data_IF_037900434601
#
_entry.id   IF_037900434601
#
_cell.length_a   1.000
_cell.length_b   1.000
_cell.length_c   1.000
_cell.angle_alpha   90.00
_cell.angle_beta   90.00
_cell.angle_gamma   90.00
#
_symmetry.space_group_name_H-M   'P 1'
#
loop_
_entity.id
_entity.type
_entity.pdbx_description
1 polymer ?
#
# COMPACT_ATOMS: atom_id res chain seq x y z
N UNK A 1 12.73 -4.50 -17.04
CA UNK A 1 11.96 -4.38 -15.45
C UNK A 1 10.44 -4.08 -16.21
N UNK A 2 9.42 -5.10 -16.02
CA UNK A 2 7.97 -4.54 -16.18
C UNK A 2 7.30 -3.47 -15.61
N UNK A 3 7.15 -2.44 -15.92
CA UNK A 3 6.27 -1.64 -14.89
C UNK A 3 4.89 -2.12 -14.92
N UNK A 4 4.19 -2.82 -13.69
CA UNK A 4 3.17 -3.16 -14.04
C UNK A 4 1.85 -1.61 -14.03
N UNK A 5 1.60 -1.68 -15.19
CA UNK A 5 0.16 -0.23 -15.38
C UNK A 5 -0.61 -0.46 -14.53
N UNK A 6 -0.26 0.86 -13.82
CA UNK A 6 -1.87 0.62 -13.20
C UNK A 6 -3.07 1.66 -13.37
N UNK A 7 -2.78 2.11 -14.42
CA UNK A 7 -4.06 3.07 -15.56
C UNK A 7 -5.27 1.87 -15.53
N UNK A 8 -6.56 2.54 -15.32
CA UNK A 8 -7.49 1.26 -15.14
C UNK A 8 -8.01 0.33 -14.29
N UNK A 9 -7.09 0.20 -13.93
CA UNK A 9 -6.84 -0.81 -12.49
C UNK A 9 -7.92 -0.37 -11.58
N UNK A 10 -8.63 -1.03 -10.62
CA UNK A 10 -9.14 -0.94 -9.43
C UNK A 10 -8.40 -0.76 -8.17
N UNK A 11 -8.59 0.22 -7.72
CA UNK A 11 -7.14 0.55 -6.33
C UNK A 11 -8.04 0.73 -4.96
N UNK A 12 -7.82 -0.13 -3.91
CA UNK A 12 -8.67 0.17 -2.49
C UNK A 12 -7.71 0.54 -1.72
N UNK A 13 -7.62 1.94 -1.02
CA UNK A 13 -6.66 2.13 0.30
C UNK A 13 -7.56 2.03 1.17
N UNK A 14 -6.91 1.48 2.77
CA UNK A 14 -7.69 0.82 3.85
C UNK A 14 -6.75 1.76 4.58
N UNK A 15 -7.55 3.06 4.64
CA UNK A 15 -6.78 3.95 5.49
C UNK A 15 -7.13 5.25 4.88
N UNK A 16 -6.93 6.60 5.79
CA UNK A 16 -7.43 7.70 5.55
C UNK A 16 -6.56 8.95 5.97
N UNK A 17 -5.48 8.08 6.64
CA UNK A 17 -4.71 9.43 7.17
C UNK A 17 -3.69 10.33 6.06
N UNK A 18 -3.37 11.58 6.92
CA UNK A 18 -3.18 12.80 6.04
C UNK A 18 -1.41 12.44 5.37
N UNK A 19 -0.55 11.63 6.11
CA UNK A 19 0.76 11.02 6.31
C UNK A 19 0.81 10.08 5.03
N UNK A 20 -0.38 9.04 4.61
CA UNK A 20 -0.10 8.08 3.97
C UNK A 20 -0.88 7.75 3.08
N UNK A 21 -2.91 7.56 3.72
CA UNK A 21 -3.68 7.12 3.22
C UNK A 21 -4.52 7.88 1.83
N UNK A 22 -4.46 9.27 2.49
CA UNK A 22 -5.13 10.44 1.37
C UNK A 22 -3.90 10.38 0.30
N UNK A 23 -2.70 10.85 0.36
CA UNK A 23 -1.67 11.06 -0.58
C UNK A 23 -1.40 9.41 -1.24
N UNK A 24 -1.56 8.58 -0.88
CA UNK A 24 -1.39 7.31 -1.54
C UNK A 24 -2.48 6.80 -2.67
N UNK A 25 -3.53 7.38 -2.17
CA UNK A 25 -5.08 7.71 -3.31
C UNK A 25 -4.84 8.46 -4.08
N UNK A 26 -4.26 9.70 -3.87
CA UNK A 26 -4.27 10.67 -4.93
C UNK A 26 -3.26 10.18 -5.71
N UNK A 27 -1.59 9.65 -4.81
CA UNK A 27 -0.72 8.71 -6.37
C UNK A 27 -1.68 8.34 -7.55
N UNK A 28 -2.05 6.92 -6.63
CA UNK A 28 -3.03 6.23 -7.86
C UNK A 28 -3.84 6.64 -8.45
N UNK A 29 -4.35 7.55 -8.01
CA UNK A 29 -5.40 8.07 -8.79
C UNK A 29 -4.95 8.82 -10.54
N UNK A 30 -3.26 9.44 -9.80
CA UNK A 30 -2.59 10.47 -10.61
C UNK A 30 -2.05 9.02 -11.99
N UNK A 31 -1.51 8.32 -11.62
CA UNK A 31 -1.62 6.96 -12.41
C UNK A 31 -2.70 6.20 -13.55
N UNK A 32 -4.06 7.34 -13.12
CA UNK A 32 -5.48 6.69 -14.11
C UNK A 32 -5.95 5.38 -13.67
N UNK A 33 -5.64 5.00 -11.95
CA UNK A 33 -6.21 3.68 -11.25
C UNK A 33 -7.84 4.71 -11.13
N UNK A 34 -9.06 3.96 -10.71
CA UNK A 34 -10.35 4.11 -10.19
C UNK A 34 -9.88 3.63 -8.43
N UNK A 35 -9.51 4.41 -7.78
CA UNK A 35 -9.77 4.87 -6.51
C UNK A 35 -10.96 4.52 -5.70
N UNK A 36 -10.73 3.79 -4.77
CA UNK A 36 -11.55 3.90 -3.44
C UNK A 36 -11.14 4.07 -2.08
N UNK A 37 -11.17 5.17 -1.13
CA UNK A 37 -10.80 4.96 0.19
C UNK A 37 -11.93 4.52 1.07
N UNK A 38 -11.29 3.07 1.81
CA UNK A 38 -11.82 2.52 2.64
C UNK A 38 -11.72 3.36 4.63
N UNK A 39 -12.24 2.99 5.42
CA UNK A 39 -12.15 3.69 6.85
C UNK A 39 -13.13 3.00 7.78
N UNK A 40 -12.61 3.30 9.00
CA UNK A 40 -13.59 2.95 10.14
C UNK A 40 -14.75 2.41 9.46
N UNK A 41 -15.67 3.79 8.99
CA UNK A 41 -16.95 3.74 8.97
C UNK A 41 -17.57 3.07 7.72
N UNK A 42 -16.38 2.66 6.78
CA UNK A 42 -16.81 1.90 5.56
C UNK A 42 -17.52 0.58 6.09
N UNK A 43 -18.51 0.33 5.57
CA UNK A 43 -19.39 -0.38 5.31
C UNK A 43 -19.21 -1.83 4.06
N UNK A 44 -19.53 -2.86 4.39
CA UNK A 44 -18.85 -3.81 3.42
C UNK A 44 -17.44 -4.19 2.75
N UNK A 45 -16.44 -3.76 3.81
CA UNK A 45 -15.13 -3.48 3.41
C UNK A 45 -14.93 -4.77 2.85
N UNK A 46 -14.89 -6.32 3.31
CA UNK A 46 -14.63 -6.88 2.78
C UNK A 46 -15.20 -7.65 0.76
N UNK A 47 -16.29 -6.67 1.06
CA UNK A 47 -16.64 -7.07 -0.63
C UNK A 47 -16.12 -5.94 -1.66
N UNK A 48 -15.51 -4.98 -0.99
CA UNK A 48 -14.71 -3.77 -1.74
C UNK A 48 -13.50 -4.12 -1.54
N UNK A 49 -13.14 -5.09 -1.00
CA UNK A 49 -11.07 -5.54 -1.16
C UNK A 49 -11.24 -6.53 -1.95
N UNK A 50 -12.60 -7.67 -2.06
CA UNK A 50 -12.42 -8.48 -3.24
C UNK A 50 -12.85 -8.55 -4.85
N UNK A 51 -13.11 -6.97 -4.93
CA UNK A 51 -13.03 -6.44 -6.54
C UNK A 51 -11.74 -5.72 -6.46
N UNK A 52 -10.60 -5.57 -5.20
CA UNK A 52 -9.60 -4.44 -5.88
C UNK A 52 -8.55 -5.54 -6.66
N UNK A 53 -8.11 -4.76 -7.76
CA UNK A 53 -6.98 -5.25 -8.12
C UNK A 53 -5.29 -5.03 -7.86
N UNK A 54 -5.58 -3.94 -6.96
CA UNK A 54 -4.38 -3.14 -5.87
C UNK A 54 -4.85 -2.99 -4.52
N UNK A 55 -4.94 -3.27 -3.91
CA UNK A 55 -5.09 -3.28 -2.15
C UNK A 55 -4.04 -2.55 -1.05
N UNK A 56 -3.76 -1.12 -0.58
CA UNK A 56 -3.35 -0.76 0.44
C UNK A 56 -3.88 -0.58 1.66
N UNK A 57 -3.34 -2.08 2.70
CA UNK A 57 -3.39 -1.70 3.98
C UNK A 57 -2.70 -0.63 4.77
N UNK A 58 -3.11 0.73 5.10
CA UNK A 58 -2.70 1.14 6.18
C UNK A 58 -3.87 1.77 7.22
N UNK A 59 -4.15 0.89 8.01
CA UNK A 59 -5.05 1.42 9.01
C UNK A 59 -4.60 1.28 10.52
N UNK A 60 -3.33 0.54 10.54
CA UNK A 60 -2.46 1.06 11.86
C UNK A 60 -3.31 -0.31 12.89
N UNK A 61 -3.80 -1.39 12.27
CA UNK A 61 -4.06 -2.25 12.97
C UNK A 61 -3.38 -3.46 12.77
N UNK A 62 -3.30 -4.31 13.64
CA UNK A 62 -2.35 -5.64 13.31
C UNK A 62 -3.49 -6.50 12.32
N UNK A 63 -2.74 -7.66 11.67
CA UNK A 63 -3.90 -8.17 10.17
C UNK A 63 -5.44 -7.77 10.47
N UNK A 64 -5.47 -6.89 9.88
CA UNK A 64 -6.95 -6.38 9.80
C UNK A 64 -7.46 -6.97 8.40
N UNK A 65 -6.83 -6.77 7.53
CA UNK A 65 -7.23 -6.93 5.98
C UNK A 65 -7.21 -8.65 6.14
N UNK A 66 -7.91 -9.80 5.99
CA UNK A 66 -7.61 -10.94 6.08
C UNK A 66 -7.31 -11.49 4.81
N UNK A 67 -6.45 -12.29 4.46
CA UNK A 67 -6.26 -13.09 3.55
C UNK A 67 -7.50 -13.69 2.19
N UNK A 68 -8.37 -13.79 2.60
CA UNK A 68 -9.37 -14.59 1.98
C UNK A 68 -10.35 -13.72 1.33
N UNK A 69 -10.04 -12.16 2.10
CA UNK A 69 -11.12 -11.02 1.39
C UNK A 69 -10.17 -10.71 0.02
N UNK A 70 -8.61 -10.87 -0.32
CA UNK A 70 -8.01 -10.89 -1.21
C UNK A 70 -7.90 -11.72 -2.68
N UNK A 71 -8.59 -10.85 -3.45
CA UNK A 71 -9.00 -11.46 -4.87
C UNK A 71 -7.55 -12.04 -5.52
N UNK A 72 -7.83 -13.19 -6.62
CA UNK A 72 -6.33 -13.56 -7.15
C UNK A 72 -6.06 -12.67 -7.78
N UNK A 73 -4.50 -13.01 -8.32
CA UNK A 73 -3.59 -12.48 -9.01
C UNK A 73 -3.45 -10.40 -8.36
N UNK A 74 -4.25 -9.86 -7.25
CA UNK A 74 -4.05 -8.81 -6.56
C UNK A 74 -2.93 -8.29 -6.17
N UNK A 75 -2.36 -7.23 -6.49
CA UNK A 75 -1.31 -6.58 -6.10
C UNK A 75 -1.46 -6.20 -4.51
N UNK A 76 -0.54 -6.38 -3.58
CA UNK A 76 -1.40 -5.88 -1.97
C UNK A 76 0.39 -5.56 -1.42
N UNK A 77 -0.10 -4.54 -1.24
CA UNK A 77 1.02 -3.12 -0.38
C UNK A 77 0.65 -3.09 0.71
N UNK A 78 1.46 -3.78 2.28
CA UNK A 78 0.87 -3.14 3.15
C UNK A 78 2.04 -2.31 3.96
N UNK A 79 1.70 -1.03 4.09
CA UNK A 79 2.24 -0.13 4.91
C UNK A 79 2.35 -0.11 6.29
N UNK A 80 1.34 -0.98 6.77
CA UNK A 80 1.67 -1.19 8.69
C UNK A 80 2.88 -1.82 8.59
N UNK A 81 3.30 -1.98 10.23
CA UNK A 81 4.68 -2.32 11.03
C UNK A 81 3.62 -2.32 12.11
N UNK A 82 3.86 -3.45 13.12
CA UNK A 82 3.62 -3.41 14.42
C UNK A 82 4.75 -4.32 15.31
N UNK A 83 4.75 -4.18 16.37
CA UNK A 83 5.60 -4.76 17.45
C UNK A 83 5.63 -6.54 16.98
N UNK A 84 4.74 -6.89 16.53
CA UNK A 84 4.94 -8.40 16.66
C UNK A 84 5.20 -8.94 14.87
N UNK A 85 5.87 -7.99 14.73
CA UNK A 85 6.80 -8.40 12.91
C UNK A 85 5.86 -8.47 12.03
N UNK A 86 4.22 -7.49 12.31
CA UNK A 86 3.48 -7.88 11.21
C UNK A 86 2.88 -6.94 10.65
N UNK A 87 2.16 -6.49 9.57
CA UNK A 87 1.66 -5.16 9.27
C UNK A 87 0.34 -5.32 9.42
N UNK A 88 -0.54 -4.55 8.47
CA UNK A 88 -2.02 -4.58 8.46
C UNK A 88 -3.10 -5.48 7.83
N UNK A 89 -2.19 -6.17 6.88
CA UNK A 89 -2.85 -7.30 6.39
C UNK A 89 -2.27 -8.64 6.88
N UNK A 90 -3.03 -9.44 6.62
CA UNK A 90 -2.56 -11.24 6.86
C UNK A 90 -2.10 -11.52 5.87
N UNK A 91 -1.08 -11.77 5.70
CA UNK A 91 0.17 -12.26 4.72
C UNK A 91 0.11 -13.84 4.90
N UNK A 92 -0.39 -14.59 5.34
CA UNK A 92 -0.16 -15.99 5.59
C UNK A 92 -0.62 -16.35 4.42
N UNK A 93 -0.42 -17.54 3.85
CA UNK A 93 -0.34 -17.91 2.41
C UNK A 93 -0.54 -17.13 1.15
N UNK A 94 0.02 -15.55 1.48
CA UNK A 94 -0.14 -14.51 0.36
C UNK A 94 0.31 -14.54 -1.23
N UNK A 95 1.56 -15.27 -1.02
CA UNK A 95 2.53 -15.92 -2.06
C UNK A 95 1.37 -17.10 -3.28
N UNK A 96 0.28 -17.33 -2.45
CA UNK A 96 -0.75 -18.52 -3.33
C UNK A 96 -1.62 -17.33 -3.79
N UNK A 97 -2.19 -16.27 -3.66
CA UNK A 97 -2.84 -15.84 -4.17
C UNK A 97 -2.51 -14.28 -4.45
N UNK A 98 -1.86 -13.67 -4.12
CA UNK A 98 -1.31 -12.39 -4.82
C UNK A 98 -0.12 -12.37 -6.08
N UNK A 99 -0.47 -11.56 -7.54
CA UNK A 99 0.48 -11.73 -7.84
C UNK A 99 1.91 -10.79 -7.67
N UNK A 100 1.73 -9.97 -6.60
CA UNK A 100 2.72 -9.21 -5.96
C UNK A 100 2.20 -8.64 -4.71
N UNK A 101 3.50 -9.08 -3.96
CA UNK A 101 3.15 -8.40 -2.44
C UNK A 101 4.60 -7.65 -1.54
N UNK A 102 3.88 -6.82 -1.12
CA UNK A 102 4.96 -6.50 0.28
C UNK A 102 5.10 -7.01 1.72
N UNK A 103 6.43 -7.51 1.81
CA UNK A 103 6.33 -8.24 3.15
C UNK A 103 6.77 -7.27 4.20
N UNK A 104 6.17 -8.16 5.53
CA UNK A 104 6.43 -6.82 6.66
C UNK A 104 6.92 -8.32 7.47
N UNK A 105 7.95 -7.89 8.31
CA UNK A 105 9.14 -6.62 7.61
C UNK A 105 9.79 -6.86 6.33
N UNK A 106 10.55 -5.46 6.20
CA UNK A 106 11.26 -5.54 4.88
C UNK A 106 10.56 -5.11 3.38
N UNK A 107 9.25 -4.28 3.48
CA UNK A 107 8.78 -3.80 2.28
C UNK A 107 8.93 -2.27 2.56
N UNK A 108 7.50 -1.94 2.62
CA UNK A 108 7.98 -0.44 2.59
C UNK A 108 9.07 0.29 3.49
N UNK A 109 8.64 0.15 4.61
CA UNK A 109 9.31 0.21 5.66
C UNK A 109 11.17 0.82 5.39
N UNK A 110 11.85 -0.16 4.37
CA UNK A 110 13.18 -0.14 3.71
C UNK A 110 13.15 1.16 2.86
N UNK A 111 12.08 0.98 2.63
CA UNK A 111 11.72 1.64 0.76
C UNK A 111 11.62 3.35 1.63
N UNK A 112 11.01 3.85 2.53
CA UNK A 112 10.89 4.98 3.05
C UNK A 112 11.90 5.53 3.49
N UNK A 113 12.75 4.97 4.63
CA UNK A 113 14.03 5.19 4.90
C UNK A 113 15.22 5.77 3.53
N UNK A 114 15.12 4.76 2.61
CA UNK A 114 15.98 4.79 1.22
C UNK A 114 15.61 5.94 0.50
N UNK A 115 14.17 6.63 0.31
CA UNK A 115 13.52 8.09 0.01
C UNK A 115 14.07 8.93 0.87
N UNK A 116 13.75 8.74 2.12
CA UNK A 116 14.47 9.62 2.86
C UNK A 116 15.83 10.29 2.50
N UNK A 117 16.82 9.28 3.03
CA UNK A 117 18.00 9.33 2.63
C UNK A 117 18.25 10.25 1.63
N UNK A 118 18.03 9.54 -0.01
CA UNK A 118 18.14 10.13 -1.15
C UNK A 118 17.93 11.77 -1.26
N UNK A 119 16.32 11.41 -1.10
CA UNK A 119 15.44 13.07 -0.75
C UNK A 119 16.70 14.44 0.05
N UNK A 120 17.47 13.91 1.27
CA UNK A 120 18.24 14.74 2.05
C UNK A 120 19.56 14.95 0.98
N UNK A 121 19.72 13.65 0.17
CA UNK A 121 21.36 14.15 -0.54
C UNK A 121 20.87 14.95 -1.81
N UNK A 122 19.71 14.96 -2.60
CA UNK A 122 18.96 16.11 -2.96
C UNK A 122 19.34 16.64 -3.10
N UNK A 123 18.74 17.52 -1.83
CA UNK A 123 18.28 18.80 -1.06
C UNK A 123 19.92 19.67 -0.84
N UNK A 124 20.78 18.73 -0.36
CA UNK A 124 22.14 19.15 -0.06
C UNK A 124 22.80 19.78 -1.32
N UNK A 125 22.83 18.54 -2.18
CA UNK A 125 23.75 18.86 -3.69
C UNK A 125 22.97 20.49 -4.13
N UNK A 126 21.41 20.55 -4.17
CA UNK A 126 20.86 21.92 -4.63
C UNK A 126 21.78 23.22 -3.72
N UNK A 127 21.75 22.65 -2.35
CA UNK A 127 22.60 23.75 -1.71
C UNK A 127 24.01 23.98 -2.10
N UNK A 128 24.72 23.06 -2.39
CA UNK A 128 26.12 23.42 -2.10
C UNK A 128 26.07 23.62 -3.68
N UNK A 129 25.43 23.61 -4.87
CA UNK A 129 25.45 24.17 -6.22
C UNK A 129 25.17 25.41 -6.75
N UNK A 130 24.76 26.24 -5.58
CA UNK A 130 24.86 27.77 -6.02
C UNK A 130 25.29 28.22 -4.77
#
# INVERSE_FOLDING_TARGET
MYKRQVEGLNAVVVGRSPILGKPMAMMLLNLNATVTICHSRTKNLEDIIKKADIIVGAVGIPKFIQTDWIKKDAVVIDAGYHPEKCGDIDLENIENIASAYTPVPGGVGPMTINTLILQTLQSAEKTVSN
#
